data_IF_147835841198
#
_entry.id   IF_147835841198
#
_cell.length_a   1.000
_cell.length_b   1.000
_cell.length_c   1.000
_cell.angle_alpha   90.00
_cell.angle_beta   90.00
_cell.angle_gamma   90.00
#
_symmetry.space_group_name_H-M   'P 1'
#
loop_
_entity.id
_entity.type
_entity.pdbx_description
1 polymer ?
#
# COMPACT_ATOMS: atom_id res chain seq x y z
N UNK A 1 -3.02 -7.13 -22.38
CA UNK A 1 -1.92 -6.69 -21.58
C UNK A 1 -1.15 -7.50 -20.30
N UNK A 2 -0.51 -7.61 -19.79
CA UNK A 2 -0.32 -8.59 -18.06
C UNK A 2 -0.22 -7.29 -17.13
N UNK A 3 -0.89 -8.51 -16.37
CA UNK A 3 -0.87 -7.56 -14.97
C UNK A 3 0.28 -7.55 -14.37
N UNK A 4 0.47 -6.63 -13.48
CA UNK A 4 1.48 -6.46 -11.70
C UNK A 4 0.88 -6.88 -10.85
N UNK A 5 1.83 -7.52 -10.12
CA UNK A 5 1.47 -7.89 -8.72
C UNK A 5 2.60 -7.22 -7.75
N UNK A 6 1.73 -6.54 -7.24
CA UNK A 6 3.16 -5.86 -6.48
C UNK A 6 2.99 -6.45 -4.80
N UNK A 7 3.83 -6.76 -3.75
CA UNK A 7 3.52 -6.91 -2.82
C UNK A 7 5.04 -6.42 -1.83
N UNK A 8 4.54 -5.61 -0.46
CA UNK A 8 5.49 -4.68 -0.04
C UNK A 8 5.28 -5.13 1.24
N UNK A 9 6.32 -5.70 1.88
CA UNK A 9 6.18 -5.66 3.44
C UNK A 9 6.91 -4.75 3.82
N UNK A 10 6.08 -3.71 4.95
CA UNK A 10 6.20 -2.72 5.62
C UNK A 10 7.00 -2.84 6.94
N UNK A 11 7.75 -2.53 7.90
CA UNK A 11 7.88 -2.67 9.24
C UNK A 11 7.86 -1.35 10.09
N UNK A 12 6.97 -0.85 10.51
CA UNK A 12 6.47 0.08 11.06
C UNK A 12 7.13 0.26 12.73
N UNK A 13 7.44 0.96 13.14
CA UNK A 13 7.76 1.02 14.73
C UNK A 13 6.26 0.82 15.84
N UNK A 14 6.24 0.20 16.08
CA UNK A 14 4.86 -0.07 17.00
C UNK A 14 3.89 1.42 17.61
N UNK A 15 5.00 2.09 18.58
CA UNK A 15 4.57 3.08 18.56
C UNK A 15 4.01 4.18 17.45
N UNK A 16 4.97 3.96 15.96
CA UNK A 16 4.67 4.95 15.25
C UNK A 16 3.12 4.30 14.11
N UNK A 17 2.64 3.22 14.92
CA UNK A 17 1.78 2.08 13.97
C UNK A 17 0.11 2.87 13.64
N UNK A 18 -0.02 3.92 14.67
CA UNK A 18 -1.15 4.39 14.59
C UNK A 18 -1.18 5.99 13.92
N UNK A 19 0.24 6.61 14.68
CA UNK A 19 0.70 7.66 13.24
C UNK A 19 0.83 6.96 11.18
N UNK A 20 1.36 5.99 11.67
CA UNK A 20 1.05 6.00 9.85
C UNK A 20 -0.23 5.39 9.49
N UNK A 21 -1.28 4.53 9.90
CA UNK A 21 -2.22 4.73 9.84
C UNK A 21 -2.81 5.97 9.00
N UNK A 22 -3.58 6.65 10.36
CA UNK A 22 -3.41 7.89 10.19
C UNK A 22 -3.04 8.79 8.51
N UNK A 23 -2.14 9.06 8.57
CA UNK A 23 -1.69 9.67 7.26
C UNK A 23 -1.96 8.76 6.44
N UNK A 24 -1.71 7.37 6.09
CA UNK A 24 -2.02 6.20 5.09
C UNK A 24 -3.76 6.51 4.79
N UNK A 25 -4.86 6.84 5.60
CA UNK A 25 -5.73 7.02 5.78
C UNK A 25 -6.51 8.67 5.11
N UNK A 26 -5.63 9.20 5.21
CA UNK A 26 -6.01 11.00 5.18
C UNK A 26 -5.45 11.01 3.23
N UNK A 27 -4.21 10.72 3.01
CA UNK A 27 -3.11 11.14 1.88
C UNK A 27 -3.60 9.78 0.50
N UNK A 28 -3.17 8.56 0.71
CA UNK A 28 -3.12 7.14 -0.04
C UNK A 28 -4.36 6.54 -0.09
N UNK A 29 -5.24 6.82 0.72
CA UNK A 29 -6.53 5.76 0.13
C UNK A 29 -7.45 6.45 -0.52
N UNK A 30 -7.34 7.75 -0.54
CA UNK A 30 -8.40 8.57 -1.49
C UNK A 30 -7.57 8.51 -3.11
N UNK A 31 -6.11 8.29 -3.26
CA UNK A 31 -5.59 8.11 -4.23
C UNK A 31 -6.11 6.37 -4.71
N UNK A 32 -5.60 5.73 -4.15
CA UNK A 32 -5.97 4.73 -4.27
C UNK A 32 -7.43 4.11 -4.74
N UNK A 33 -8.23 4.88 -4.40
CA UNK A 33 -9.91 4.66 -4.51
C UNK A 33 -9.66 5.28 -6.14
N UNK A 34 -9.27 6.27 -6.28
CA UNK A 34 -9.06 7.37 -7.46
C UNK A 34 -8.56 6.59 -8.80
N UNK A 35 -7.47 5.37 -8.35
CA UNK A 35 -6.84 4.21 -9.40
C UNK A 35 -7.45 3.11 -9.45
N UNK A 36 -8.65 3.48 -8.04
CA UNK A 36 -9.34 2.30 -8.36
C UNK A 36 -10.42 2.45 -9.36
N UNK A 37 -10.99 3.23 -9.44
CA UNK A 37 -12.29 4.07 -9.81
C UNK A 37 -12.24 4.14 -11.67
N UNK A 38 -10.79 4.18 -11.46
CA UNK A 38 -10.23 4.47 -12.93
C UNK A 38 -9.95 3.41 -13.87
N UNK A 39 -10.20 1.82 -13.15
CA UNK A 39 -9.71 0.55 -13.44
C UNK A 39 -7.92 0.49 -13.37
N UNK A 40 -7.18 1.27 -12.97
CA UNK A 40 -5.67 0.82 -12.90
C UNK A 40 -5.11 0.30 -12.12
N UNK A 41 -5.92 0.21 -10.61
CA UNK A 41 -5.78 -0.49 -9.71
C UNK A 41 -7.20 -1.33 -9.42
N UNK A 42 -6.58 -2.89 -10.03
CA UNK A 42 -7.56 -3.84 -9.92
C UNK A 42 -7.86 -4.33 -8.35
N UNK A 43 -6.90 -4.39 -7.56
CA UNK A 43 -6.76 -4.34 -6.04
C UNK A 43 -5.87 -3.80 -5.47
N UNK A 44 -6.33 -3.26 -4.24
CA UNK A 44 -5.16 -2.11 -3.48
C UNK A 44 -6.03 -2.79 -2.11
N UNK A 45 -4.81 -3.10 -1.21
CA UNK A 45 -4.81 -3.24 -0.02
C UNK A 45 -3.66 -3.20 0.95
N UNK A 46 -4.20 -2.66 2.11
CA UNK A 46 -3.07 -2.58 3.35
C UNK A 46 -3.61 -3.36 4.44
N UNK A 47 -2.60 -4.30 4.86
CA UNK A 47 -3.21 -5.22 5.58
C UNK A 47 -2.12 -5.00 6.96
N UNK A 48 -2.53 -4.86 8.17
CA UNK A 48 -2.40 -4.95 9.34
C UNK A 48 -2.27 -6.18 9.81
N UNK A 49 -0.80 -6.86 9.78
CA UNK A 49 -0.06 -8.06 10.09
C UNK A 49 -0.47 -8.46 11.85
N UNK A 50 -1.46 -9.46 12.45
CA UNK A 50 -1.56 -9.60 13.88
C UNK A 50 -0.55 -10.59 14.05
N UNK A 51 0.37 -11.14 13.46
CA UNK A 51 1.28 -12.34 13.84
C UNK A 51 2.41 -12.52 12.44
N UNK A 52 3.28 -12.61 12.60
CA UNK A 52 4.23 -12.95 12.09
C UNK A 52 5.66 -14.09 12.04
N UNK A 53 5.84 -14.92 11.52
CA UNK A 53 7.27 -15.39 11.79
C UNK A 53 8.44 -15.17 12.28
N UNK A 54 8.49 -13.65 11.79
CA UNK A 54 9.45 -12.97 11.40
C UNK A 54 9.28 -11.72 12.71
N UNK A 55 8.59 -11.68 13.64
CA UNK A 55 7.87 -10.14 14.57
C UNK A 55 8.91 -10.21 15.55
N UNK A 56 9.54 -9.17 15.15
CA UNK A 56 10.26 -8.19 16.17
C UNK A 56 9.64 -7.52 17.14
N UNK A 57 10.48 -7.51 18.41
CA UNK A 57 9.81 -6.50 18.99
C UNK A 57 9.49 -5.20 19.11
N UNK A 58 8.58 -4.50 19.23
CA UNK A 58 8.42 -3.35 18.92
C UNK A 58 7.97 -2.68 17.78
N UNK A 59 7.78 -3.46 16.74
CA UNK A 59 7.53 -3.45 15.00
C UNK A 59 6.07 -4.15 14.50
N UNK A 60 5.56 -3.57 14.54
CA UNK A 60 4.21 -3.60 13.55
C UNK A 60 4.18 -3.74 12.24
N UNK A 61 4.10 -5.02 11.54
CA UNK A 61 3.99 -5.23 10.19
C UNK A 61 3.04 -5.07 9.50
N UNK A 62 3.28 -4.83 8.33
CA UNK A 62 2.20 -4.50 6.89
C UNK A 62 2.61 -5.32 6.05
N UNK A 63 1.43 -5.86 5.35
CA UNK A 63 1.49 -6.16 4.00
C UNK A 63 1.04 -5.04 3.02
N UNK A 64 1.27 -4.37 2.10
CA UNK A 64 0.49 -3.94 1.18
C UNK A 64 0.67 -4.47 -0.23
N UNK A 65 -0.35 -4.51 -0.93
CA UNK A 65 -0.77 -5.91 -1.90
C UNK A 65 -1.59 -5.19 -2.99
N UNK A 66 -0.88 -4.86 -4.51
CA UNK A 66 -1.71 -3.93 -5.42
C UNK A 66 -1.47 -4.80 -6.42
N UNK A 67 -2.35 -4.78 -7.26
CA UNK A 67 -3.01 -6.04 -8.82
C UNK A 67 -2.94 -4.59 -9.80
N UNK A 68 -2.03 -4.42 -10.48
CA UNK A 68 -2.51 -2.86 -11.72
C UNK A 68 -2.88 -3.44 -12.74
N UNK A 69 -3.66 -2.86 -13.82
CA UNK A 69 -3.78 -3.61 -15.16
C UNK A 69 -3.22 -4.22 -15.98
N UNK A 70 -1.62 -2.66 -15.65
CA UNK A 70 -0.60 -3.09 -16.75
C UNK A 70 0.20 -2.17 -16.09
N UNK A 71 1.79 -2.60 -16.53
CA UNK A 71 3.14 -1.67 -16.26
C UNK A 71 2.78 -0.17 -16.20
N UNK A 72 2.22 0.32 -17.19
CA UNK A 72 1.63 1.93 -16.54
C UNK A 72 1.01 2.31 -15.91
N UNK A 73 0.20 1.82 -15.80
CA UNK A 73 -0.56 1.63 -14.25
C UNK A 73 0.31 2.16 -13.01
N UNK A 74 1.10 1.26 -12.73
CA UNK A 74 2.51 1.11 -12.00
C UNK A 74 3.01 2.15 -11.90
N UNK A 75 3.53 2.82 -12.70
CA UNK A 75 4.57 3.85 -12.92
C UNK A 75 3.73 5.14 -12.95
N UNK A 76 2.31 5.00 -13.05
CA UNK A 76 1.80 6.24 -12.82
C UNK A 76 1.33 6.46 -11.78
N UNK A 77 1.55 5.42 -10.99
CA UNK A 77 1.45 5.84 -9.41
C UNK A 77 2.91 6.35 -8.75
N UNK A 78 3.59 5.41 -8.68
CA UNK A 78 5.38 5.77 -8.74
C UNK A 78 5.85 7.36 -8.99
N UNK A 79 4.86 7.77 -9.91
CA UNK A 79 5.07 9.18 -10.44
C UNK A 79 4.28 10.51 -9.92
N UNK A 80 3.32 9.30 -9.05
CA UNK A 80 2.57 11.07 -8.69
C UNK A 80 2.89 11.90 -8.02
N UNK A 81 2.52 13.15 -8.10
CA UNK A 81 3.42 14.22 -7.61
C UNK A 81 3.20 14.78 -5.85
N UNK A 82 1.96 14.02 -5.67
CA UNK A 82 1.40 13.82 -4.57
C UNK A 82 2.04 12.33 -3.44
N UNK A 83 2.60 11.17 -4.12
CA UNK A 83 3.16 10.51 -3.78
C UNK A 83 4.74 10.75 -3.34
N UNK A 84 5.19 11.49 -2.55
CA UNK A 84 6.24 11.85 -2.19
C UNK A 84 6.73 12.29 -0.90
#
# INVERSE_FOLDING_TARGET
>A
MAREYTTIVLHIAADRAADFEALFERDELQRWEDYTARGRFLEARLIRCRYSALQAEGIQDYVLHVVTADEHAHHEHDDDPGFK
#
